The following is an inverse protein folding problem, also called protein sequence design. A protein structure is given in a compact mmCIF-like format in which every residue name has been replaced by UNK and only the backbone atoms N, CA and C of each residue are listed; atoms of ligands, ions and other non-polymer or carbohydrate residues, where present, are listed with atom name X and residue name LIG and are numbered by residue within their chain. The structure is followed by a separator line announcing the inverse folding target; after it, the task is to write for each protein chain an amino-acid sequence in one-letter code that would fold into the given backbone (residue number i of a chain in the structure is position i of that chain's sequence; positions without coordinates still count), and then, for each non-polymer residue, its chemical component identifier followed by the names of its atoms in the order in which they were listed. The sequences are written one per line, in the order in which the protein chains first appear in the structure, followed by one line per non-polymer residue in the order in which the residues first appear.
data_IF_712866057211
#
_entry.id   IF_712866057211
#
_cell.length_a   1.000
_cell.length_b   1.000
_cell.length_c   1.000
_cell.angle_alpha   90.00
_cell.angle_beta   90.00
_cell.angle_gamma   90.00
#
_symmetry.space_group_name_H-M   'P 1'
#
loop_
_entity.id
_entity.type
_entity.pdbx_description
1 polymer ?
#
# COMPACT_ATOMS: atom_id res chain seq x y z
N UNK A 1 -4.23 -2.66 27.13
CA UNK A 1 -3.39 -3.65 27.44
C UNK A 1 -3.75 -4.59 25.79
N UNK A 2 -3.35 -3.53 24.40
CA UNK A 2 -3.39 -3.86 23.06
C UNK A 2 -2.61 -3.01 22.14
N UNK A 3 -2.17 -2.02 22.96
CA UNK A 3 -1.13 -0.90 22.80
C UNK A 3 0.27 -1.16 22.97
N UNK A 4 0.76 -2.11 23.50
CA UNK A 4 1.72 -2.38 23.93
C UNK A 4 2.62 -3.41 22.66
N UNK A 5 2.14 -4.32 21.72
CA UNK A 5 2.78 -4.60 20.92
C UNK A 5 3.13 -4.55 19.24
N UNK A 6 3.08 -3.12 19.19
CA UNK A 6 3.25 -2.54 18.04
C UNK A 6 4.60 -1.66 19.07
N UNK A 7 5.20 -2.26 19.16
CA UNK A 7 6.77 -1.80 19.44
C UNK A 7 7.12 -1.30 17.91
N UNK A 8 7.45 0.29 18.03
CA UNK A 8 7.99 1.07 17.10
C UNK A 8 9.56 0.62 16.58
N UNK A 9 8.96 -0.21 15.49
CA UNK A 9 10.07 -0.69 14.52
C UNK A 9 10.55 0.21 14.03
N UNK A 10 11.60 0.39 14.15
CA UNK A 10 12.28 1.14 13.32
C UNK A 10 12.06 1.45 11.34
N UNK A 11 11.85 2.53 11.22
CA UNK A 11 11.24 2.15 9.62
C UNK A 11 11.91 1.58 8.59
N UNK A 12 11.64 0.53 8.37
CA UNK A 12 12.47 -0.80 7.43
C UNK A 12 12.44 -0.05 6.42
N UNK A 13 13.86 0.27 5.94
CA UNK A 13 14.37 0.55 4.86
C UNK A 13 14.70 -0.56 3.73
N UNK A 14 14.22 -0.13 2.50
CA UNK A 14 14.63 -1.63 1.50
C UNK A 14 16.07 -1.19 0.77
N UNK A 15 17.23 -1.94 1.18
CA UNK A 15 18.34 -1.37 0.73
C UNK A 15 18.91 -2.55 -0.22
N UNK A 16 17.98 -2.93 -1.06
CA UNK A 16 18.51 -4.21 -2.16
C UNK A 16 19.11 -3.06 -3.08
N UNK A 17 19.52 -3.79 -4.29
CA UNK A 17 20.01 -3.98 -5.36
C UNK A 17 18.16 -4.02 -6.28
N UNK A 18 17.50 -5.16 -5.86
CA UNK A 18 16.23 -5.05 -6.66
C UNK A 18 15.58 -3.62 -6.83
N UNK A 19 14.65 -3.22 -7.51
CA UNK A 19 13.59 -2.33 -7.60
C UNK A 19 12.43 -3.18 -6.86
N UNK A 20 11.60 -2.61 -5.80
CA UNK A 20 10.91 -2.67 -5.32
C UNK A 20 9.66 -0.95 -5.77
N UNK A 21 8.22 -1.74 -6.04
CA UNK A 21 7.28 -0.24 -6.34
C UNK A 21 5.90 -0.83 -5.05
N UNK A 22 5.77 -0.17 -4.61
CA UNK A 22 4.10 -0.44 -3.55
C UNK A 22 3.32 0.13 -4.32
N UNK A 23 1.99 -0.30 -4.19
CA UNK A 23 0.64 0.16 -4.65
C UNK A 23 0.02 0.26 -3.44
N UNK A 24 -0.83 0.89 -2.58
CA UNK A 24 -1.27 1.33 -1.56
C UNK A 24 -3.08 1.42 -1.65
N UNK A 25 -3.61 0.52 -1.52
CA UNK A 25 -5.35 0.96 -1.55
C UNK A 25 -5.68 2.16 -0.46
N UNK A 26 -6.69 3.06 -1.23
CA UNK A 26 -7.53 4.07 -0.50
C UNK A 26 -9.12 3.98 -0.25
N UNK A 27 -9.57 2.93 -0.15
CA UNK A 27 -10.98 2.51 -0.17
C UNK A 27 -11.31 1.41 0.96
N UNK A 28 -11.65 1.88 2.28
CA UNK A 28 -12.07 0.84 2.97
C UNK A 28 -14.01 0.48 2.60
N UNK A 29 -13.77 -0.03 1.64
CA UNK A 29 -14.59 -1.18 1.39
C UNK A 29 -15.27 -2.27 1.18
N UNK A 30 -15.32 -3.28 2.15
CA UNK A 30 -15.79 -4.82 2.73
C UNK A 30 -16.17 -5.15 4.27
N UNK A 31 -16.18 -6.24 4.84
CA UNK A 31 -16.92 -6.73 6.23
C UNK A 31 -15.90 -5.96 7.05
N UNK A 32 -14.46 -5.53 7.04
CA UNK A 32 -13.99 -5.05 7.84
C UNK A 32 -14.34 -3.90 8.66
N UNK A 33 -15.41 -2.88 8.00
CA UNK A 33 -15.87 -1.63 8.13
C UNK A 33 -16.31 -1.47 9.48
N UNK A 34 -16.63 -2.65 10.45
CA UNK A 34 -17.47 -2.72 11.60
C UNK A 34 -16.23 -2.52 12.81
N UNK A 35 -15.02 -3.33 12.38
CA UNK A 35 -14.05 -3.50 13.60
C UNK A 35 -12.69 -2.39 13.89
N UNK A 36 -12.60 -1.72 12.77
CA UNK A 36 -11.74 -0.68 12.56
C UNK A 36 -12.16 0.86 11.96
N UNK A 37 -11.65 1.72 13.23
CA UNK A 37 -12.01 3.13 12.48
C UNK A 37 -9.95 3.34 12.30
N UNK A 38 -9.53 3.55 10.93
CA UNK A 38 -8.55 4.44 11.00
C UNK A 38 -8.70 5.80 10.62
N UNK A 39 -8.25 6.85 11.44
CA UNK A 39 -7.98 7.92 11.28
C UNK A 39 -7.31 8.87 9.94
N UNK A 40 -6.88 7.95 9.61
CA UNK A 40 -6.29 8.24 7.99
C UNK A 40 -6.50 7.20 6.96
N UNK A 41 -6.43 7.30 5.75
CA UNK A 41 -6.73 6.52 4.21
C UNK A 41 -6.38 5.02 3.93
N UNK A 42 -7.20 4.28 4.11
CA UNK A 42 -6.72 2.78 4.32
C UNK A 42 -7.53 2.34 3.49
N UNK A 43 -7.09 0.82 2.99
CA UNK A 43 -7.84 0.07 2.13
C UNK A 43 -8.89 -0.81 2.90
N UNK A 44 -9.15 -0.47 3.73
CA UNK A 44 -10.24 -1.48 4.76
C UNK A 44 -9.42 -2.36 5.58
N UNK A 45 -8.16 -2.42 5.53
CA UNK A 45 -7.08 -3.63 6.31
C UNK A 45 -5.76 -3.37 6.71
N UNK A 46 -5.26 -2.11 5.89
CA UNK A 46 -3.78 -1.83 6.01
C UNK A 46 -3.60 -0.18 5.35
N UNK A 47 -3.00 0.85 6.56
CA UNK A 47 -3.35 2.01 6.79
C UNK A 47 -2.14 2.62 4.97
N UNK A 48 -2.95 3.26 4.57
CA UNK A 48 -1.69 3.90 3.84
C UNK A 48 -0.37 3.95 4.35
N UNK A 49 -0.23 4.86 5.57
CA UNK A 49 1.34 5.08 6.08
C UNK A 49 1.71 3.83 6.37
N UNK A 50 0.87 2.38 6.51
CA UNK A 50 1.84 1.14 6.62
C UNK A 50 2.33 0.88 6.00
N UNK A 51 2.22 1.17 4.37
CA UNK A 51 2.55 0.88 3.22
C UNK A 51 3.96 1.48 3.08
N UNK A 52 4.49 2.52 3.43
CA UNK A 52 5.65 3.55 3.02
C UNK A 52 6.46 2.69 3.70
N UNK A 53 7.63 2.44 2.49
CA UNK A 53 8.61 1.62 2.58
C UNK A 53 9.71 2.35 2.08
N UNK A 54 10.54 3.45 3.24
CA UNK A 54 11.69 3.89 2.78
C UNK A 54 12.74 3.21 1.51
N UNK A 55 13.08 3.76 0.37
CA UNK A 55 14.15 2.92 -0.12
C UNK A 55 13.47 2.20 -1.85
N UNK A 56 12.07 2.03 -1.14
CA UNK A 56 10.99 1.62 -2.35
C UNK A 56 11.27 2.75 -3.25
N UNK A 57 11.70 1.97 -5.20
CA UNK A 57 11.95 2.43 -6.17
C UNK A 57 10.52 3.52 -6.20
N UNK A 58 9.02 3.51 -6.15
CA UNK A 58 8.26 3.93 -6.21
C UNK A 58 6.92 3.61 -5.15
N UNK A 59 5.71 4.76 -5.24
CA UNK A 59 5.13 4.13 -4.39
C UNK A 59 3.46 5.13 -5.12
N UNK A 60 2.49 4.14 -4.74
CA UNK A 60 1.26 4.98 -5.60
C UNK A 60 0.22 4.93 -4.83
N UNK A 61 -0.93 5.55 -4.34
CA UNK A 61 -2.07 5.12 -3.56
C UNK A 61 -2.94 5.06 -4.72
N UNK A 62 -4.41 4.39 -4.65
CA UNK A 62 -5.30 3.97 -5.37
C UNK A 62 -6.26 3.41 -5.04
N UNK A 63 -7.53 4.07 -5.23
CA UNK A 63 -8.81 4.26 -4.92
C UNK A 63 -9.75 2.89 -5.10
N UNK A 64 -9.34 1.66 -4.35
CA UNK A 64 -9.19 0.13 -3.86
C UNK A 64 -9.10 0.05 -2.75
N UNK A 65 -10.23 -1.32 -2.52
CA UNK A 65 -10.06 -1.89 -1.09
C UNK A 65 -9.15 -3.03 -1.28
N UNK A 66 -8.93 -3.69 -0.13
CA UNK A 66 -7.99 -4.46 0.14
C UNK A 66 -7.97 -6.04 -0.77
N UNK A 67 -9.59 -6.29 -0.52
CA UNK A 67 -10.04 -7.60 -1.86
C UNK A 67 -9.89 -6.90 -2.94
N UNK A 68 -10.26 -5.81 -3.18
CA UNK A 68 -10.83 -5.25 -4.23
C UNK A 68 -9.60 -5.13 -5.67
N UNK A 69 -8.30 -4.91 -4.62
CA UNK A 69 -6.61 -4.42 -5.17
C UNK A 69 -6.54 -6.06 -6.21
N UNK A 70 -6.41 -6.93 -5.67
CA UNK A 70 -6.64 -8.29 -6.39
C UNK A 70 -7.35 -8.55 -7.98
N UNK A 71 -8.38 -7.88 -7.90
CA UNK A 71 -9.34 -7.91 -8.77
C UNK A 71 -9.52 -6.53 -10.11
N UNK A 72 -8.30 -5.93 -10.03
CA UNK A 72 -8.55 -4.33 -10.21
C UNK A 72 -7.93 -4.32 -11.37
N UNK A 73 -8.13 -4.63 -12.65
CA UNK A 73 -7.43 -3.89 -14.03
C UNK A 73 -6.70 -3.07 -13.83
N UNK A 74 -6.77 -1.86 -13.31
CA UNK A 74 -5.46 -0.82 -13.54
C UNK A 74 -4.72 -0.98 -12.33
N UNK A 75 -4.96 -1.71 -11.18
CA UNK A 75 -3.77 -1.99 -10.61
C UNK A 75 -2.80 -3.20 -11.17
N UNK A 76 -3.24 -3.97 -12.07
CA UNK A 76 -2.97 -4.61 -12.73
C UNK A 76 -1.86 -4.41 -13.82
N UNK A 77 -2.45 -2.97 -14.75
CA UNK A 77 -1.99 -1.87 -15.49
C UNK A 77 -0.78 -1.78 -14.44
N UNK A 78 -0.91 -0.54 -13.74
CA UNK A 78 -0.07 -0.37 -12.71
C UNK A 78 1.52 -1.24 -12.26
N UNK A 79 1.06 -2.59 -12.21
CA UNK A 79 2.02 -3.53 -12.01
C UNK A 79 2.97 -3.49 -13.38
N UNK A 80 2.10 -3.76 -14.43
CA UNK A 80 3.06 -4.06 -15.87
C UNK A 80 3.86 -2.49 -15.78
N UNK A 81 3.01 -1.40 -15.86
CA UNK A 81 3.94 -0.23 -15.82
C UNK A 81 5.35 -0.03 -15.21
N UNK A 82 5.42 -0.89 -13.69
CA UNK A 82 6.44 -0.90 -12.80
C UNK A 82 7.51 -1.54 -13.17
N UNK A 83 6.71 -2.90 -13.55
CA UNK A 83 8.01 -4.09 -14.22
C UNK A 83 8.53 -3.74 -15.26
N UNK A 84 7.88 -2.73 -16.70
CA UNK A 84 8.55 -2.20 -17.76
C UNK A 84 9.58 -0.96 -17.59
N UNK A 85 9.14 -0.21 -16.70
CA UNK A 85 9.59 0.92 -16.80
C UNK A 85 10.36 1.83 -15.60
N UNK A 86 10.23 0.71 -14.15
CA UNK A 86 10.54 1.09 -13.17
C UNK A 86 9.92 1.62 -12.19
N UNK A 87 8.72 2.44 -13.00
CA UNK A 87 7.71 3.54 -12.02
C UNK A 87 6.69 3.28 -12.49
N UNK A 88 5.44 3.72 -11.93
CA UNK A 88 4.11 3.92 -12.10
C UNK A 88 3.48 4.66 -12.78
N UNK A 89 3.02 4.88 -13.73
CA UNK A 89 2.49 6.06 -14.57
C UNK A 89 1.70 6.88 -13.90
N UNK A 90 1.01 6.70 -12.65
CA UNK A 90 0.33 7.78 -12.19
C UNK A 90 1.11 8.66 -11.04
N UNK A 91 2.58 8.63 -11.54
CA UNK A 91 3.18 9.62 -10.97
C UNK A 91 4.62 9.65 -11.79
N UNK A 92 3.92 10.52 -12.67
CA UNK A 92 5.07 10.85 -13.53
C UNK A 92 6.06 11.76 -13.67
#
# INVERSE_FOLDING_TARGET
MAEELVLAREPRVWQQTREVGVIAGSRPVGLGRLFVRFDDDSDGTVAVAETKLPGATDHVVMPVSHTGMQFSARVARQIGEFLEKGRFSLNP
#
